data_IF_491169165116
#
_entry.id   IF_491169165116
#
_cell.length_a   1.000
_cell.length_b   1.000
_cell.length_c   1.000
_cell.angle_alpha   90.00
_cell.angle_beta   90.00
_cell.angle_gamma   90.00
#
_symmetry.space_group_name_H-M   'P 1'
#
loop_
_entity.id
_entity.type
_entity.pdbx_description
1 polymer ?
#
# COMPACT_ATOMS: atom_id res chain seq x y z
N UNK A 1 -37.17 -1.30 11.13
CA UNK A 1 -36.31 -1.58 12.12
C UNK A 1 -35.92 -2.89 12.45
N UNK A 2 -35.11 -4.14 12.35
CA UNK A 2 -34.87 -4.62 12.84
C UNK A 2 -34.12 -5.08 14.17
N UNK A 3 -35.56 -4.90 15.14
CA UNK A 3 -34.88 -5.08 16.84
C UNK A 3 -34.39 -5.90 17.08
N UNK A 4 -33.04 -5.71 17.27
CA UNK A 4 -31.99 -7.53 17.84
C UNK A 4 -32.61 -7.46 19.34
N UNK A 5 -33.11 -8.71 19.60
CA UNK A 5 -33.37 -8.75 20.89
C UNK A 5 -32.27 -9.29 21.99
N UNK A 6 -32.74 -7.84 22.85
CA UNK A 6 -31.97 -8.08 23.99
C UNK A 6 -30.42 -6.43 24.36
N UNK A 7 -30.25 -6.09 23.14
CA UNK A 7 -29.81 -4.96 22.95
C UNK A 7 -30.89 -3.69 23.61
N UNK A 8 -30.32 -2.54 24.41
CA UNK A 8 -30.95 -1.51 25.03
C UNK A 8 -31.19 -0.63 23.88
N UNK A 9 -31.80 0.49 23.65
CA UNK A 9 -31.89 1.35 22.64
C UNK A 9 -30.64 2.17 22.74
N UNK A 10 -30.12 2.46 23.90
CA UNK A 10 -28.59 3.20 23.71
C UNK A 10 -27.42 2.48 23.40
N UNK A 11 -27.72 1.30 23.80
CA UNK A 11 -26.56 0.27 22.83
C UNK A 11 -26.57 0.25 21.14
N UNK A 12 -27.73 0.27 20.88
CA UNK A 12 -28.43 0.62 19.32
C UNK A 12 -27.45 1.50 18.88
N UNK A 13 -27.65 2.91 19.65
CA UNK A 13 -27.02 4.09 19.05
C UNK A 13 -25.34 3.95 19.15
N UNK A 14 -24.95 3.42 20.43
CA UNK A 14 -23.65 3.39 20.36
C UNK A 14 -23.31 2.94 19.75
N UNK A 15 -24.07 1.55 18.54
CA UNK A 15 -23.59 0.43 17.91
C UNK A 15 -23.17 1.44 16.59
N UNK A 16 -24.84 2.25 16.03
CA UNK A 16 -25.04 2.52 14.88
C UNK A 16 -23.62 3.59 14.48
N UNK A 17 -23.42 4.51 16.10
CA UNK A 17 -22.53 5.87 15.85
C UNK A 17 -21.27 4.97 15.40
N UNK A 18 -20.29 3.88 16.30
CA UNK A 18 -19.07 3.56 16.41
C UNK A 18 -18.95 2.72 14.38
N UNK A 19 -19.99 2.07 13.92
CA UNK A 19 -20.13 1.75 12.79
C UNK A 19 -20.16 2.56 11.90
N UNK A 20 -20.91 3.72 12.45
CA UNK A 20 -20.66 5.19 10.97
C UNK A 20 -19.52 5.76 11.23
N UNK A 21 -18.40 5.69 11.89
CA UNK A 21 -17.04 5.86 12.38
C UNK A 21 -16.29 5.38 11.81
N UNK A 22 -16.29 3.50 11.83
CA UNK A 22 -15.46 2.81 11.07
C UNK A 22 -15.63 2.59 9.81
N UNK A 23 -16.51 2.95 9.19
CA UNK A 23 -16.81 3.03 7.66
C UNK A 23 -16.13 4.14 6.99
N UNK A 24 -16.18 5.47 7.84
CA UNK A 24 -15.58 6.79 7.22
C UNK A 24 -14.13 6.28 7.46
N UNK A 25 -13.45 5.93 8.74
CA UNK A 25 -12.50 5.54 8.33
C UNK A 25 -12.01 4.50 7.29
N UNK A 26 -12.43 3.67 7.23
CA UNK A 26 -12.58 2.43 5.84
C UNK A 26 -12.07 3.32 4.60
N UNK A 27 -13.08 4.40 4.36
CA UNK A 27 -13.40 5.21 2.92
C UNK A 27 -12.21 5.91 2.97
N UNK A 28 -11.86 6.61 4.18
CA UNK A 28 -10.51 7.56 4.32
C UNK A 28 -9.38 6.52 3.91
N UNK A 29 -8.99 5.06 4.47
CA UNK A 29 -7.76 4.36 3.87
C UNK A 29 -7.94 4.08 2.34
N UNK A 30 -9.05 3.46 2.43
CA UNK A 30 -9.36 3.20 0.57
C UNK A 30 -8.86 4.24 -0.53
N UNK A 31 -9.16 5.30 -0.08
CA UNK A 31 -9.14 6.91 -0.97
C UNK A 31 -7.60 6.43 -1.32
N UNK A 32 -6.60 6.82 -0.97
CA UNK A 32 -5.23 6.08 -0.98
C UNK A 32 -4.37 5.48 -1.61
N UNK A 33 -5.37 4.33 -0.91
CA UNK A 33 -4.88 2.68 -1.09
C UNK A 33 -4.25 2.26 -2.64
N UNK A 34 -5.65 2.79 -3.54
CA UNK A 34 -5.50 2.19 -4.98
C UNK A 34 -4.49 3.12 -5.76
N UNK A 35 -4.55 3.86 -5.88
CA UNK A 35 -3.32 5.46 -6.38
C UNK A 35 -1.78 5.22 -5.64
N UNK A 36 -2.04 4.94 -4.16
CA UNK A 36 -0.68 4.65 -3.81
C UNK A 36 0.22 3.33 -4.21
N UNK A 37 -1.00 2.25 -4.13
CA UNK A 37 -0.28 1.03 -4.65
C UNK A 37 0.02 1.21 -6.19
N UNK A 38 -0.59 1.87 -6.83
CA UNK A 38 -0.42 1.91 -8.54
C UNK A 38 1.20 2.89 -8.35
N UNK A 39 1.55 3.70 -7.48
CA UNK A 39 2.66 4.42 -7.77
C UNK A 39 3.85 3.48 -7.36
N UNK A 40 3.25 2.88 -6.17
CA UNK A 40 4.66 1.77 -5.80
C UNK A 40 4.91 0.76 -6.99
N UNK A 41 3.90 0.07 -7.86
CA UNK A 41 4.06 -0.55 -9.20
C UNK A 41 4.66 0.39 -10.00
N UNK A 42 4.40 1.32 -10.00
CA UNK A 42 4.99 2.06 -11.29
C UNK A 42 6.88 2.03 -10.75
N UNK A 43 6.95 2.88 -9.82
CA UNK A 43 8.02 3.10 -9.00
C UNK A 43 8.95 1.82 -9.29
N UNK A 44 8.39 0.62 -8.81
CA UNK A 44 9.52 -1.00 -8.86
C UNK A 44 9.64 -0.78 -10.28
N UNK A 45 8.70 -1.11 -11.14
CA UNK A 45 8.93 -1.45 -12.44
C UNK A 45 9.67 -0.45 -12.98
N UNK A 46 9.84 1.25 -12.82
CA UNK A 46 10.96 1.84 -13.08
C UNK A 46 12.32 1.46 -12.62
N UNK A 47 12.62 0.95 -11.49
CA UNK A 47 13.63 0.79 -10.93
C UNK A 47 13.83 -0.81 -11.88
N UNK A 48 13.19 -1.37 -11.88
CA UNK A 48 13.74 -2.34 -12.86
C UNK A 48 13.78 -2.59 -14.07
N UNK A 49 13.06 -1.74 -14.35
CA UNK A 49 14.11 -1.16 -15.85
C UNK A 49 15.51 -0.56 -16.12
N UNK A 50 15.32 0.13 -14.83
CA UNK A 50 17.05 0.57 -14.73
C UNK A 50 17.63 -0.11 -14.03
N UNK A 51 17.83 -1.21 -13.63
CA UNK A 51 18.68 -2.00 -13.36
C UNK A 51 18.88 -3.36 -14.09
N UNK A 52 17.94 -3.05 -14.90
CA UNK A 52 18.13 -4.09 -16.54
C UNK A 52 19.09 -3.72 -17.65
N UNK A 53 19.27 -2.48 -17.51
CA UNK A 53 20.42 -1.65 -18.29
C UNK A 53 21.70 -1.70 -18.11
N UNK A 54 22.13 -2.47 -18.49
CA UNK A 54 24.02 -2.68 -18.64
C UNK A 54 24.55 -1.67 -18.14
N UNK A 55 24.76 -0.45 -19.30
CA UNK A 55 25.43 0.91 -19.23
C UNK A 55 24.84 1.62 -17.82
N UNK A 56 23.71 1.76 -17.21
CA UNK A 56 23.30 1.97 -15.67
C UNK A 56 23.86 1.56 -14.88
N UNK A 57 23.75 0.19 -14.75
CA UNK A 57 24.06 -1.05 -14.26
C UNK A 57 25.63 -0.95 -14.01
N UNK A 58 26.48 -0.96 -14.88
CA UNK A 58 27.77 -0.53 -14.35
C UNK A 58 28.00 -0.25 -13.88
N UNK A 59 27.87 1.83 -14.58
CA UNK A 59 27.74 3.09 -13.91
C UNK A 59 27.62 2.73 -11.90
N UNK A 60 26.75 2.32 -12.06
CA UNK A 60 25.82 2.14 -10.30
C UNK A 60 27.20 0.90 -9.80
N UNK A 61 27.45 0.48 -10.31
CA UNK A 61 28.56 -0.64 -10.16
C UNK A 61 29.89 -0.35 -9.89
N UNK A 62 30.35 0.96 -10.32
CA UNK A 62 31.47 1.22 -10.12
C UNK A 62 31.40 2.69 -9.09
N UNK A 63 30.30 3.28 -9.08
CA UNK A 63 29.96 4.66 -8.83
C UNK A 63 29.57 4.59 -6.81
N UNK A 64 28.56 4.06 -6.99
CA UNK A 64 27.59 4.16 -6.36
C UNK A 64 27.09 2.39 -5.70
N UNK A 65 27.88 1.13 -5.20
CA UNK A 65 27.83 -0.50 -5.22
C UNK A 65 26.76 -0.81 -4.48
N UNK A 66 26.88 -0.07 -3.37
CA UNK A 66 25.39 -0.01 -2.36
C UNK A 66 23.96 -0.05 -2.75
N UNK A 67 24.12 1.19 -3.58
CA UNK A 67 22.50 2.03 -4.33
C UNK A 67 21.85 0.63 -5.17
N UNK A 68 22.98 0.06 -6.02
CA UNK A 68 22.88 -0.73 -7.42
C UNK A 68 21.97 -2.14 -6.25
N UNK A 69 22.66 -2.93 -4.82
CA UNK A 69 22.07 -3.99 -4.15
C UNK A 69 20.94 -3.28 -3.82
N UNK A 70 20.61 -2.21 -3.32
CA UNK A 70 19.16 -1.67 -2.64
C UNK A 70 18.09 -1.69 -3.85
N UNK A 71 18.47 -0.61 -5.08
CA UNK A 71 17.69 -1.32 -6.48
C UNK A 71 17.08 -2.61 -7.19
N UNK A 72 17.97 -3.81 -6.61
CA UNK A 72 18.17 -5.02 -7.07
C UNK A 72 16.68 -5.60 -6.26
N UNK A 73 17.10 -5.38 -5.22
CA UNK A 73 16.27 -5.54 -4.20
C UNK A 73 14.67 -5.50 -4.50
N UNK A 74 14.74 -3.67 -4.30
CA UNK A 74 13.26 -3.16 -4.67
C UNK A 74 12.59 -3.54 -6.05
N UNK A 75 13.89 -4.11 -7.14
CA UNK A 75 13.08 -4.42 -8.77
C UNK A 75 13.17 -6.14 -8.67
N UNK A 76 13.10 -6.74 -7.12
CA UNK A 76 13.01 -8.56 -6.99
C UNK A 76 11.69 -8.82 -6.02
N UNK A 77 11.52 -7.37 -5.23
CA UNK A 77 10.17 -7.54 -4.61
C UNK A 77 8.95 -7.64 -4.68
N UNK A 78 8.14 -8.38 -4.33
CA UNK A 78 6.62 -8.80 -4.82
C UNK A 78 5.61 -8.19 -4.08
N UNK A 79 5.11 -7.06 -4.96
CA UNK A 79 4.53 -6.08 -4.10
C UNK A 79 3.31 -6.71 -4.35
N UNK A 80 2.24 -8.02 -5.09
CA UNK A 80 1.71 -8.27 -4.29
C UNK A 80 0.98 -8.89 -3.66
N UNK A 81 1.46 -8.64 -2.42
CA UNK A 81 1.74 -9.36 -1.09
C UNK A 81 0.99 -8.34 0.17
N UNK A 82 0.79 -7.01 -0.57
CA UNK A 82 0.35 -5.82 0.76
C UNK A 82 -0.94 -5.57 -0.41
#
# INVERSE_FOLDING_TARGET
PKAVKGLSAEQVALMERETAQLDREIKAAEQSYGPDHLRLVLARGYVAKLVANARISRWLQQHQPEMLVEFRKIAEADIAAA
#
